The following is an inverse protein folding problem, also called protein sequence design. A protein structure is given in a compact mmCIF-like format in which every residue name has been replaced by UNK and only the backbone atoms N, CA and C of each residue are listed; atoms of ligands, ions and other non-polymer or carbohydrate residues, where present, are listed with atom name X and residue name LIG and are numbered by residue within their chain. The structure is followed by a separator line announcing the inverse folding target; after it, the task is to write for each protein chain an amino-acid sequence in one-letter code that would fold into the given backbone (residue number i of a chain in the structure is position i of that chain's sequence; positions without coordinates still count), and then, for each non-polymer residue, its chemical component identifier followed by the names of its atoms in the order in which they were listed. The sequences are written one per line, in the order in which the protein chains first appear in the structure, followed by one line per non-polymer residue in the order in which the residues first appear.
data_IF_665255249154
#
_entry.id   IF_665255249154
#
_cell.length_a   1.000
_cell.length_b   1.000
_cell.length_c   1.000
_cell.angle_alpha   90.00
_cell.angle_beta   90.00
_cell.angle_gamma   90.00
#
_symmetry.space_group_name_H-M   'P 1'
#
loop_
_entity.id
_entity.type
_entity.pdbx_description
1 polymer ?
#
# COMPACT_ATOMS: atom_id res chain seq x y z
N UNK A 1 -19.78 3.99 30.50
CA UNK A 1 -20.22 2.70 30.61
C UNK A 1 -19.01 1.86 30.13
N UNK A 2 -18.30 0.60 30.72
CA UNK A 2 -16.61 0.31 30.53
C UNK A 2 -16.99 -0.71 28.91
N UNK A 3 -16.51 -0.62 27.89
CA UNK A 3 -16.28 -1.28 27.05
C UNK A 3 -14.60 -2.16 27.22
N UNK A 4 -14.77 -3.17 27.51
CA UNK A 4 -13.56 -4.35 27.69
C UNK A 4 -12.57 -4.15 26.15
N UNK A 5 -11.18 -3.99 26.29
CA UNK A 5 -10.54 -3.81 25.61
C UNK A 5 -10.06 -5.51 25.68
N UNK A 6 -10.16 -6.39 24.58
CA UNK A 6 -9.69 -7.70 24.94
C UNK A 6 -8.33 -7.39 24.35
N UNK A 7 -7.12 -7.53 25.11
CA UNK A 7 -5.65 -7.53 24.79
C UNK A 7 -5.43 -9.19 24.00
N UNK A 8 -5.03 -9.31 23.05
CA UNK A 8 -4.81 -10.60 22.30
C UNK A 8 -3.20 -10.20 22.51
N UNK A 9 -2.65 -11.49 23.29
CA UNK A 9 -1.15 -11.74 23.29
C UNK A 9 -0.75 -12.94 22.58
N UNK A 10 -0.04 -12.30 21.17
CA UNK A 10 0.56 -13.32 20.01
C UNK A 10 1.76 -14.00 21.21
N UNK A 11 1.79 -14.80 21.17
CA UNK A 11 3.24 -15.70 21.52
C UNK A 11 3.46 -16.39 20.52
N UNK A 12 4.64 -16.05 19.90
CA UNK A 12 5.45 -16.56 18.75
C UNK A 12 5.49 -18.55 18.75
N UNK A 13 5.12 -18.96 17.64
CA UNK A 13 5.22 -20.53 17.77
C UNK A 13 5.36 -20.62 15.96
N UNK A 14 6.67 -20.99 15.94
CA UNK A 14 7.60 -21.64 14.63
C UNK A 14 6.59 -22.80 14.71
N UNK A 15 6.10 -22.99 13.43
CA UNK A 15 5.80 -24.33 13.14
C UNK A 15 6.57 -24.48 11.65
N UNK A 16 7.59 -25.57 11.68
CA UNK A 16 8.40 -25.79 10.13
C UNK A 16 7.78 -27.33 9.88
N UNK A 17 6.83 -26.84 8.59
CA UNK A 17 6.58 -27.88 8.24
C UNK A 17 7.59 -28.26 7.50
N UNK A 18 8.44 -29.80 7.86
CA UNK A 18 9.24 -31.20 7.18
C UNK A 18 8.35 -31.69 5.96
N UNK A 19 8.81 -31.72 4.86
CA UNK A 19 8.03 -32.60 4.11
C UNK A 19 9.33 -33.79 3.83
N UNK A 20 8.67 -35.13 4.93
CA UNK A 20 9.27 -36.32 5.06
C UNK A 20 8.53 -37.01 3.70
N UNK A 21 8.95 -36.93 2.46
CA UNK A 21 7.97 -38.42 1.57
C UNK A 21 8.93 -40.16 2.04
N UNK A 22 8.16 -40.19 2.64
CA UNK A 22 8.28 -41.92 3.09
C UNK A 22 7.84 -43.12 2.15
N UNK A 23 8.50 -43.39 1.03
CA UNK A 23 7.97 -44.76 0.36
C UNK A 23 8.03 -45.96 1.24
N UNK A 24 6.92 -46.83 1.80
CA UNK A 24 7.16 -48.01 2.22
C UNK A 24 5.65 -48.91 1.64
N UNK A 25 6.62 -49.95 1.11
CA UNK A 25 5.55 -51.02 0.47
C UNK A 25 5.12 -51.92 1.68
N UNK A 26 3.68 -52.43 0.82
CA UNK A 26 2.90 -53.57 1.22
C UNK A 26 3.19 -54.30 2.58
N UNK A 27 1.90 -54.71 3.18
CA UNK A 27 1.84 -55.59 4.10
C UNK A 27 -0.31 -55.88 4.24
N UNK A 28 -0.12 -56.85 3.95
CA UNK A 28 -1.86 -56.79 4.26
C UNK A 28 -2.01 -57.28 5.66
N UNK A 29 -3.76 -56.77 5.99
CA UNK A 29 -4.17 -57.16 6.99
C UNK A 29 -5.64 -56.60 6.98
N UNK A 30 -6.47 -57.35 7.11
CA UNK A 30 -8.13 -56.92 7.02
C UNK A 30 -8.59 -56.55 7.86
N UNK A 31 -9.07 -54.93 8.46
CA UNK A 31 -10.58 -54.42 8.73
C UNK A 31 -10.96 -53.54 8.21
N UNK A 32 -11.92 -53.09 8.31
CA UNK A 32 -12.68 -52.45 7.36
C UNK A 32 -12.34 -51.20 8.26
N UNK A 33 -11.84 -49.74 7.37
CA UNK A 33 -11.73 -48.41 7.80
C UNK A 33 -13.42 -47.84 8.42
N UNK A 34 -13.48 -47.26 9.40
CA UNK A 34 -14.27 -46.26 9.68
C UNK A 34 -14.15 -45.34 9.09
N UNK A 35 -15.36 -45.06 8.38
CA UNK A 35 -15.25 -43.46 7.51
C UNK A 35 -15.36 -42.40 8.47
N UNK A 36 -14.43 -41.80 8.54
CA UNK A 36 -13.97 -40.85 8.95
C UNK A 36 -15.14 -39.65 7.63
N UNK A 37 -15.98 -39.04 8.37
CA UNK A 37 -16.82 -38.07 7.40
C UNK A 37 -15.79 -36.71 7.61
N UNK A 38 -15.07 -36.79 6.35
CA UNK A 38 -14.64 -35.33 6.31
C UNK A 38 -15.67 -34.07 5.83
N UNK A 39 -16.04 -33.72 6.80
CA UNK A 39 -16.70 -32.16 6.45
C UNK A 39 -16.23 -31.74 4.86
N UNK A 40 -16.43 -32.37 4.12
CA UNK A 40 -16.75 -30.80 2.84
C UNK A 40 -17.19 -29.95 3.65
N UNK A 41 -16.31 -28.88 3.59
CA UNK A 41 -17.17 -27.74 3.54
C UNK A 41 -17.35 -26.97 2.55
N UNK A 42 -18.51 -27.13 2.49
CA UNK A 42 -19.09 -26.39 0.89
C UNK A 42 -18.82 -24.75 1.11
N UNK A 43 -17.74 -24.37 0.76
CA UNK A 43 -17.80 -22.83 0.40
C UNK A 43 -19.11 -22.53 -0.60
N UNK A 44 -19.88 -22.17 0.15
CA UNK A 44 -21.15 -21.74 -0.77
C UNK A 44 -20.78 -20.41 -1.34
N UNK A 45 -20.07 -20.28 -2.72
CA UNK A 45 -20.09 -19.50 -3.37
C UNK A 45 -21.49 -18.74 -4.11
N UNK A 46 -21.43 -17.65 -2.91
CA UNK A 46 -23.06 -17.25 -3.23
C UNK A 46 -22.91 -16.99 -4.40
N UNK A 47 -24.53 -16.96 -5.24
CA UNK A 47 -24.63 -16.23 -6.67
C UNK A 47 -24.65 -15.06 -6.80
N UNK A 48 -23.77 -14.28 -7.20
CA UNK A 48 -23.57 -12.74 -7.32
C UNK A 48 -25.11 -12.14 -8.01
N UNK A 49 -25.55 -11.38 -6.93
CA UNK A 49 -27.17 -10.93 -7.20
C UNK A 49 -27.33 -10.16 -8.82
N UNK A 50 -28.99 -10.40 -9.39
CA UNK A 50 -28.32 -10.14 -10.84
C UNK A 50 -28.74 -8.81 -11.32
N UNK A 51 -29.21 -7.55 -10.11
CA UNK A 51 -29.21 -6.62 -9.94
C UNK A 51 -28.00 -6.20 -9.95
N UNK A 52 -26.74 -6.53 -9.49
CA UNK A 52 -25.49 -5.91 -9.85
C UNK A 52 -24.93 -6.08 -11.25
N UNK A 53 -25.20 -6.60 -11.55
CA UNK A 53 -25.17 -6.55 -13.03
C UNK A 53 -25.79 -5.28 -13.96
N UNK A 54 -26.78 -4.53 -13.64
CA UNK A 54 -28.16 -3.95 -14.27
C UNK A 54 -26.73 -2.37 -14.09
N UNK A 55 -27.02 -2.13 -13.22
CA UNK A 55 -26.29 -0.35 -13.00
C UNK A 55 -24.72 -0.80 -13.71
N UNK A 56 -24.31 -1.83 -14.30
CA UNK A 56 -22.47 -1.61 -14.30
C UNK A 56 -22.65 -1.40 -15.97
N UNK A 57 -23.88 -1.62 -17.04
CA UNK A 57 -23.85 -1.28 -18.19
C UNK A 57 -23.86 0.19 -18.08
N UNK A 58 -24.51 0.74 -17.51
CA UNK A 58 -25.19 2.51 -17.15
C UNK A 58 -23.41 3.20 -16.71
N UNK A 59 -23.13 2.50 -15.66
CA UNK A 59 -21.62 3.23 -15.19
C UNK A 59 -20.62 3.02 -16.08
N UNK A 60 -20.39 1.92 -16.90
CA UNK A 60 -19.38 1.80 -18.27
C UNK A 60 -20.36 3.12 -19.23
N UNK A 61 -20.78 3.22 -19.35
CA UNK A 61 -21.42 4.03 -20.86
C UNK A 61 -21.30 6.27 -19.80
N UNK A 62 -21.74 5.67 -18.94
CA UNK A 62 -20.89 7.26 -18.47
C UNK A 62 -19.83 7.32 -19.00
N UNK A 63 -19.03 6.47 -18.46
CA UNK A 63 -17.33 7.02 -18.42
C UNK A 63 -16.02 6.66 -20.17
N UNK A 64 -17.16 5.61 -20.68
CA UNK A 64 -16.20 5.17 -21.63
C UNK A 64 -15.62 5.68 -22.59
N UNK A 65 -16.02 7.12 -23.21
CA UNK A 65 -15.84 7.85 -23.98
C UNK A 65 -14.86 8.51 -23.69
N UNK A 66 -14.68 9.00 -22.15
CA UNK A 66 -13.56 9.45 -21.49
C UNK A 66 -12.46 8.43 -21.18
N UNK A 67 -12.17 7.54 -21.42
CA UNK A 67 -11.28 6.43 -21.35
C UNK A 67 -10.73 6.40 -22.68
N UNK A 68 -11.53 6.09 -23.72
CA UNK A 68 -11.34 6.06 -25.40
C UNK A 68 -10.26 7.00 -25.47
N UNK A 69 -10.52 8.51 -25.31
CA UNK A 69 -10.18 9.62 -25.20
C UNK A 69 -8.47 9.69 -24.77
N UNK A 70 -8.68 9.34 -23.17
CA UNK A 70 -7.60 9.32 -22.54
C UNK A 70 -6.22 7.82 -23.27
N UNK A 71 -7.01 6.62 -23.70
CA UNK A 71 -5.91 6.04 -24.52
C UNK A 71 -5.65 6.40 -25.60
N UNK A 72 -6.57 7.42 -26.80
CA UNK A 72 -5.77 7.85 -27.81
C UNK A 72 -4.92 8.71 -27.25
N UNK A 73 -4.56 9.20 -26.39
CA UNK A 73 -3.36 10.28 -25.88
C UNK A 73 -2.63 9.65 -25.13
N UNK A 74 -2.82 8.45 -24.64
CA UNK A 74 -1.68 7.96 -23.56
C UNK A 74 -1.99 8.56 -22.13
N UNK A 75 -3.18 8.92 -21.64
CA UNK A 75 -3.21 9.46 -20.58
C UNK A 75 -4.38 8.66 -19.06
N UNK A 76 -4.35 7.65 -19.69
CA UNK A 76 -5.38 6.48 -18.95
C UNK A 76 -4.95 6.74 -17.48
N UNK A 77 -3.32 7.21 -17.00
CA UNK A 77 -2.71 7.17 -15.64
C UNK A 77 -2.68 8.39 -15.12
N UNK A 78 -3.11 9.74 -16.03
CA UNK A 78 -3.30 10.90 -16.16
C UNK A 78 -3.86 11.47 -14.80
N UNK A 79 -3.50 12.36 -13.55
CA UNK A 79 -4.49 12.50 -12.48
C UNK A 79 -5.77 13.40 -13.39
N UNK A 80 -5.99 14.39 -14.03
CA UNK A 80 -6.58 15.44 -14.85
C UNK A 80 -7.84 14.08 -15.40
N UNK A 81 -7.01 13.05 -15.77
CA UNK A 81 -8.17 12.20 -16.82
C UNK A 81 -8.68 11.55 -15.48
N UNK A 82 -8.16 11.06 -14.77
CA UNK A 82 -9.26 10.22 -13.49
C UNK A 82 -10.18 11.29 -12.42
N UNK A 83 -9.52 12.50 -12.65
CA UNK A 83 -10.38 13.93 -12.07
C UNK A 83 -11.61 13.97 -12.63
N UNK A 84 -11.49 13.86 -13.77
CA UNK A 84 -12.47 14.02 -15.36
C UNK A 84 -13.49 12.84 -14.99
N UNK A 85 -13.08 11.47 -14.87
CA UNK A 85 -14.04 10.42 -14.89
C UNK A 85 -14.66 10.23 -13.32
N UNK A 86 -14.17 10.73 -12.39
CA UNK A 86 -14.80 10.89 -10.93
C UNK A 86 -15.49 11.92 -10.90
N UNK A 87 -15.30 12.66 -11.80
CA UNK A 87 -16.63 13.79 -11.86
C UNK A 87 -17.68 13.52 -12.49
N UNK A 88 -17.22 13.18 -13.77
CA UNK A 88 -18.49 12.67 -14.57
C UNK A 88 -19.51 11.41 -13.82
N UNK A 89 -19.04 10.07 -13.15
CA UNK A 89 -19.26 9.00 -12.20
C UNK A 89 -20.47 10.39 -11.33
N UNK A 90 -19.41 11.28 -10.37
CA UNK A 90 -20.26 12.08 -9.61
C UNK A 90 -21.99 12.85 -10.46
N UNK A 91 -21.20 13.81 -11.11
CA UNK A 91 -22.43 14.27 -12.18
C UNK A 91 -23.46 13.06 -12.24
N UNK A 92 -23.37 11.99 -12.27
CA UNK A 92 -24.44 10.92 -12.19
C UNK A 92 -24.80 10.40 -11.31
N UNK A 93 -24.57 11.16 -10.34
CA UNK A 93 -25.11 10.46 -8.35
C UNK A 93 -24.49 9.33 -8.14
N UNK A 94 -23.29 8.73 -8.70
CA UNK A 94 -22.48 8.07 -7.98
C UNK A 94 -22.14 8.47 -6.89
N UNK A 95 -21.22 8.50 -5.56
CA UNK A 95 -19.77 8.48 -4.84
C UNK A 95 -18.79 7.64 -5.49
N UNK A 96 -18.14 8.61 -6.24
CA UNK A 96 -16.78 8.34 -6.86
C UNK A 96 -15.22 8.86 -6.24
N UNK A 97 -14.42 8.11 -6.12
CA UNK A 97 -13.05 8.34 -5.50
C UNK A 97 -12.04 7.80 -6.34
N UNK A 98 -10.77 8.04 -6.14
CA UNK A 98 -10.00 7.29 -7.10
C UNK A 98 -9.23 6.66 -6.04
N UNK A 99 -8.49 5.00 -6.75
CA UNK A 99 -7.84 4.54 -5.76
C UNK A 99 -6.43 4.98 -4.94
N UNK A 100 -6.09 5.90 -5.39
CA UNK A 100 -4.78 6.75 -4.42
C UNK A 100 -5.31 7.67 -3.31
N UNK A 101 -6.62 8.00 -3.17
CA UNK A 101 -7.07 9.10 -2.52
C UNK A 101 -6.60 10.66 -3.16
N UNK A 102 -6.38 10.56 -4.12
CA UNK A 102 -5.15 12.08 -4.52
C UNK A 102 -6.78 13.07 -5.18
N UNK A 103 -8.25 12.68 -4.86
CA UNK A 103 -9.28 13.21 -5.24
C UNK A 103 -10.46 13.20 -4.49
N UNK A 104 -11.24 14.34 -4.42
CA UNK A 104 -12.54 14.43 -3.41
C UNK A 104 -13.38 13.48 -3.92
N UNK A 105 -13.87 12.62 -3.31
CA UNK A 105 -15.08 12.05 -3.02
C UNK A 105 -15.96 12.93 -3.71
N UNK A 106 -16.94 12.05 -4.99
CA UNK A 106 -18.30 12.77 -5.09
C UNK A 106 -19.02 12.34 -4.15
N UNK A 107 -20.40 13.05 -4.17
CA UNK A 107 -21.62 12.78 -3.10
C UNK A 107 -21.06 12.21 -1.96
N UNK A 108 -19.81 12.36 -1.18
CA UNK A 108 -19.75 11.84 0.56
C UNK A 108 -20.69 11.95 1.43
N UNK A 109 -21.64 12.52 1.27
CA UNK A 109 -22.68 12.57 1.97
C UNK A 109 -23.56 11.40 2.18
N UNK A 110 -23.81 10.90 1.37
CA UNK A 110 -24.53 9.58 0.59
C UNK A 110 -23.44 8.50 1.42
N UNK A 111 -22.55 8.51 1.53
CA UNK A 111 -21.24 7.13 2.08
C UNK A 111 -21.50 7.80 3.44
N UNK A 112 -21.34 9.02 4.23
CA UNK A 112 -21.92 9.04 5.62
C UNK A 112 -23.07 8.54 5.62
N UNK A 113 -24.17 9.18 5.17
CA UNK A 113 -25.31 8.38 5.91
C UNK A 113 -26.00 6.66 5.61
N UNK A 114 -24.93 6.14 4.57
CA UNK A 114 -25.08 4.67 4.96
C UNK A 114 -24.41 4.61 5.69
N UNK A 115 -22.85 5.00 6.20
CA UNK A 115 -22.51 4.64 7.66
C UNK A 115 -23.20 4.55 8.87
N UNK A 116 -24.11 5.92 8.74
CA UNK A 116 -24.36 6.28 10.55
C UNK A 116 -25.79 5.21 10.14
N UNK A 117 -26.35 4.33 8.87
CA UNK A 117 -27.89 3.24 9.02
C UNK A 117 -26.76 2.19 9.48
N UNK A 118 -25.51 1.42 8.87
CA UNK A 118 -24.63 0.64 9.41
C UNK A 118 -24.77 0.95 11.26
N UNK A 119 -24.38 2.00 11.29
CA UNK A 119 -24.34 2.38 12.89
C UNK A 119 -25.86 2.00 13.94
N UNK A 120 -26.89 2.24 13.14
CA UNK A 120 -28.49 2.29 13.31
C UNK A 120 -28.56 0.53 13.58
N UNK A 121 -28.34 -0.36 12.56
CA UNK A 121 -28.68 -1.58 12.31
C UNK A 121 -29.79 -1.66 11.56
N UNK A 122 -30.19 -0.71 10.69
CA UNK A 122 -30.85 -0.10 9.49
C UNK A 122 -30.06 -0.86 8.65
N UNK A 123 -31.26 -1.42 7.41
CA UNK A 123 -31.27 -1.99 6.32
C UNK A 123 -30.89 -0.68 4.92
N UNK A 124 -29.70 -0.86 4.73
CA UNK A 124 -29.64 -0.13 3.25
C UNK A 124 -28.64 -0.62 2.10
N UNK A 125 -28.63 0.19 0.98
CA UNK A 125 -27.67 -0.07 0.52
C UNK A 125 -26.80 1.21 -0.38
N UNK A 126 -26.01 0.73 -1.23
CA UNK A 126 -24.95 2.11 -1.35
C UNK A 126 -24.14 1.15 -2.40
N UNK A 127 -23.87 1.87 -3.60
CA UNK A 127 -22.46 1.83 -4.99
C UNK A 127 -21.68 2.77 -4.72
N UNK A 128 -20.94 2.71 -4.55
CA UNK A 128 -19.45 3.31 -4.64
C UNK A 128 -18.67 3.02 -5.80
N UNK A 129 -17.80 3.82 -6.19
CA UNK A 129 -16.76 3.70 -7.42
C UNK A 129 -15.68 4.45 -6.97
N UNK A 130 -14.82 3.46 -7.04
CA UNK A 130 -13.04 3.79 -7.19
C UNK A 130 -12.43 3.48 -8.71
N UNK A 131 -12.21 4.79 -8.64
CA UNK A 131 -11.30 4.84 -10.52
C UNK A 131 -9.74 4.45 -10.36
N UNK A 132 -9.58 3.55 -11.14
CA UNK A 132 -7.91 2.76 -11.01
C UNK A 132 -7.00 3.95 -12.00
N UNK A 133 -5.90 4.43 -11.21
CA UNK A 133 -4.62 4.52 -12.34
C UNK A 133 -4.35 3.77 -13.00
N UNK A 134 -4.75 2.21 -12.72
CA UNK A 134 -4.60 0.92 -13.76
C UNK A 134 -4.92 0.94 -15.07
N UNK A 135 -6.60 1.98 -15.30
CA UNK A 135 -7.43 2.22 -16.23
C UNK A 135 -8.61 0.88 -16.20
N UNK A 136 -9.56 1.72 -15.71
CA UNK A 136 -11.04 1.46 -14.95
C UNK A 136 -11.33 1.53 -13.94
N UNK A 137 -12.11 0.91 -13.34
CA UNK A 137 -12.76 1.28 -11.57
C UNK A 137 -13.25 -0.37 -10.99
N UNK A 138 -13.12 -0.09 -9.62
CA UNK A 138 -13.45 -1.12 -8.68
C UNK A 138 -14.91 -0.44 -8.46
N UNK A 139 -16.11 -1.40 -8.57
CA UNK A 139 -17.63 -1.24 -8.45
C UNK A 139 -17.91 -1.45 -6.63
N UNK A 140 -18.17 -1.14 -5.73
CA UNK A 140 -18.29 -1.83 -4.45
C UNK A 140 -20.04 -1.35 -4.66
N UNK A 141 -20.74 -2.68 -4.48
CA UNK A 141 -22.16 -3.07 -3.92
C UNK A 141 -22.09 -2.62 -2.74
N UNK A 142 -22.78 -2.43 -1.76
CA UNK A 142 -22.54 -2.52 -0.24
C UNK A 142 -23.94 -2.63 -0.02
N UNK A 143 -24.37 -3.32 1.03
CA UNK A 143 -25.94 -3.93 1.34
C UNK A 143 -25.53 -4.08 3.37
N UNK A 144 -26.34 -3.32 4.21
CA UNK A 144 -26.64 -3.23 5.46
C UNK A 144 -27.36 -3.95 5.93
N UNK A 145 -27.29 -4.76 7.15
CA UNK A 145 -28.39 -5.18 7.82
C UNK A 145 -28.61 -5.66 9.07
N UNK A 146 -28.90 -5.14 10.45
CA UNK A 146 -28.70 -5.44 11.37
C UNK A 146 -26.80 -4.94 12.10
N UNK A 147 -26.20 -4.45 11.24
CA UNK A 147 -25.18 -3.70 11.34
C UNK A 147 -24.02 -4.59 10.84
N UNK A 148 -24.25 -5.48 10.22
CA UNK A 148 -23.49 -6.24 9.22
C UNK A 148 -23.38 -5.52 7.52
N UNK A 149 -22.55 -5.97 7.05
CA UNK A 149 -22.12 -4.81 5.61
C UNK A 149 -21.69 -6.32 4.94
N UNK A 150 -22.40 -6.23 4.10
CA UNK A 150 -21.87 -7.63 2.88
C UNK A 150 -21.66 -6.33 1.66
N UNK A 151 -20.63 -6.83 1.07
CA UNK A 151 -19.85 -6.32 0.06
C UNK A 151 -19.65 -7.40 -1.13
N UNK A 152 -20.33 -6.78 -2.72
CA UNK A 152 -19.94 -7.55 -3.81
C UNK A 152 -19.09 -6.52 -4.40
N UNK A 153 -17.90 -6.93 -4.59
CA UNK A 153 -16.59 -6.14 -5.46
C UNK A 153 -16.47 -6.19 -6.33
N UNK A 154 -16.57 -5.58 -7.48
CA UNK A 154 -16.26 -5.63 -9.21
C UNK A 154 -15.40 -4.48 -9.61
N UNK A 155 -14.35 -5.71 -10.75
CA UNK A 155 -13.24 -4.73 -11.03
C UNK A 155 -13.71 -5.27 -12.28
N UNK A 156 -13.63 -3.63 -13.14
CA UNK A 156 -13.78 -3.38 -14.42
C UNK A 156 -12.35 -2.61 -15.15
N UNK A 157 -11.79 -3.24 -16.25
CA UNK A 157 -10.84 -2.75 -16.90
C UNK A 157 -10.62 -2.22 -18.51
N UNK A 158 -10.39 -0.85 -18.59
CA UNK A 158 -10.45 -0.91 -19.79
C UNK A 158 -9.20 -1.09 -21.08
N UNK A 159 -10.03 -1.63 -21.78
CA UNK A 159 -9.18 -2.71 -22.71
C UNK A 159 -9.99 -2.52 -24.43
N UNK A 160 -8.45 -2.15 -25.21
CA UNK A 160 -8.85 -2.79 -26.10
C UNK A 160 -10.20 -1.68 -27.26
N UNK A 161 -10.31 -0.73 -26.41
CA UNK A 161 -11.61 0.31 -26.73
C UNK A 161 -12.70 -0.17 -25.91
N UNK A 162 -12.98 -0.89 -24.95
CA UNK A 162 -14.02 -1.47 -24.55
C UNK A 162 -13.66 -1.36 -22.87
N UNK A 163 -14.49 -1.52 -21.77
CA UNK A 163 -14.70 -1.85 -20.32
C UNK A 163 -15.18 -3.41 -20.29
N UNK A 164 -14.46 -3.96 -19.48
CA UNK A 164 -14.51 -5.55 -19.38
C UNK A 164 -14.77 -5.84 -17.94
N UNK A 165 -15.97 -6.44 -17.41
CA UNK A 165 -15.18 -6.50 -15.91
C UNK A 165 -14.28 -7.97 -15.83
N UNK A 166 -13.51 -7.51 -15.03
CA UNK A 166 -12.41 -8.96 -15.21
C UNK A 166 -12.16 -10.07 -14.05
N UNK A 167 -12.68 -9.39 -12.77
CA UNK A 167 -12.89 -10.43 -11.64
C UNK A 167 -14.60 -9.88 -10.88
N UNK A 168 -15.06 -10.35 -10.30
CA UNK A 168 -16.35 -10.44 -9.09
C UNK A 168 -15.85 -11.35 -8.16
N UNK A 169 -16.20 -10.54 -6.69
CA UNK A 169 -16.43 -11.25 -5.21
C UNK A 169 -17.42 -10.77 -4.85
N UNK A 170 -17.46 -11.81 -3.48
CA UNK A 170 -18.23 -11.06 -1.92
C UNK A 170 -17.96 -11.93 -1.50
N UNK A 171 -18.19 -10.53 -0.18
CA UNK A 171 -18.05 -11.03 1.01
C UNK A 171 -18.38 -10.07 2.17
N UNK A 172 -18.34 -10.69 3.58
CA UNK A 172 -18.92 -10.03 4.31
C UNK A 172 -18.33 -9.59 5.19
N UNK A 173 -18.33 -7.85 5.25
CA UNK A 173 -17.17 -7.28 5.23
C UNK A 173 -16.74 -7.59 7.09
N UNK A 174 -15.57 -8.09 7.80
CA UNK A 174 -14.62 -8.96 8.72
C UNK A 174 -14.76 -7.47 9.43
N UNK A 175 -13.48 -6.43 9.11
CA UNK A 175 -13.60 -5.56 9.47
C UNK A 175 -14.33 -4.10 9.02
N UNK A 176 -14.88 -3.00 9.48
CA UNK A 176 -15.73 -2.26 9.31
C UNK A 176 -15.59 -0.80 9.89
N UNK A 177 -15.06 0.13 9.10
CA UNK A 177 -14.84 1.56 10.45
C UNK A 177 -14.84 2.57 9.42
N UNK A 178 -15.50 3.55 9.69
CA UNK A 178 -15.82 4.92 9.16
C UNK A 178 -14.85 5.99 10.09
N UNK A 179 -13.75 6.26 10.16
CA UNK A 179 -12.83 7.14 11.09
C UNK A 179 -13.00 8.42 11.36
N UNK A 180 -12.66 8.90 12.76
CA UNK A 180 -13.04 10.44 12.85
C UNK A 180 -11.78 11.46 11.76
N UNK A 181 -11.06 10.78 11.10
CA UNK A 181 -10.41 11.57 10.36
C UNK A 181 -10.64 11.38 8.59
N UNK A 182 -12.46 11.10 8.56
CA UNK A 182 -12.55 10.63 7.08
C UNK A 182 -12.29 9.91 6.39
N UNK A 183 -12.34 9.10 7.00
CA UNK A 183 -12.19 7.34 5.64
C UNK A 183 -13.37 6.56 6.20
N UNK A 184 -13.93 6.03 5.25
CA UNK A 184 -14.21 4.52 5.27
C UNK A 184 -12.86 3.09 4.81
N UNK A 185 -13.40 2.65 5.96
CA UNK A 185 -12.09 1.61 5.78
C UNK A 185 -12.98 0.05 5.83
N UNK A 186 -12.72 -1.14 5.46
CA UNK A 186 -13.16 -2.48 5.33
C UNK A 186 -12.55 -3.35 4.67
N UNK A 187 -12.17 -4.64 5.38
CA UNK A 187 -11.71 -5.24 4.84
C UNK A 187 -12.46 -6.85 5.18
N UNK A 188 -12.15 -7.53 4.23
CA UNK A 188 -12.62 -9.44 4.33
C UNK A 188 -12.09 -10.37 3.17
N UNK A 189 -12.23 -10.91 3.39
CA UNK A 189 -11.88 -12.03 2.21
C UNK A 189 -12.86 -12.65 1.57
N UNK A 190 -12.46 -12.65 -0.22
CA UNK A 190 -13.35 -12.99 -0.85
C UNK A 190 -13.14 -14.06 -2.41
N UNK A 191 -13.49 -14.61 -2.55
CA UNK A 191 -13.73 -15.61 -3.24
C UNK A 191 -14.37 -15.46 -4.44
N UNK A 192 -13.66 -15.78 -5.74
CA UNK A 192 -14.07 -16.01 -7.09
C UNK A 192 -13.56 -17.35 -7.29
N UNK A 193 -14.21 -17.86 -8.39
CA UNK A 193 -13.76 -19.46 -8.90
C UNK A 193 -12.86 -19.75 -9.75
N UNK A 194 -12.17 -18.26 -10.29
CA UNK A 194 -10.63 -18.04 -11.12
C UNK A 194 -9.53 -17.74 -10.28
N UNK A 195 -9.61 -17.24 -8.91
CA UNK A 195 -9.23 -16.81 -7.86
C UNK A 195 -8.80 -18.50 -7.51
N UNK A 196 -9.81 -19.18 -7.01
CA UNK A 196 -9.66 -20.34 -5.90
C UNK A 196 -8.71 -21.13 -6.89
N UNK A 197 -8.97 -21.27 -8.07
CA UNK A 197 -8.27 -22.61 -8.82
C UNK A 197 -7.17 -21.93 -9.25
N UNK A 198 -6.54 -20.91 -8.72
CA UNK A 198 -4.87 -20.73 -8.96
C UNK A 198 -4.02 -20.71 -8.08
N UNK A 199 -5.34 -20.20 -6.55
CA UNK A 199 -4.50 -19.82 -5.14
C UNK A 199 -4.90 -21.20 -3.98
N UNK A 200 -5.99 -21.97 -4.41
CA UNK A 200 -6.40 -22.85 -3.32
C UNK A 200 -7.06 -21.78 -2.06
N UNK A 201 -7.59 -20.41 -2.05
CA UNK A 201 -7.45 -19.50 -1.06
C UNK A 201 -8.42 -18.86 -1.51
N UNK A 202 -8.93 -17.79 -0.69
CA UNK A 202 -9.83 -16.65 -1.05
C UNK A 202 -8.37 -15.40 -1.18
N UNK A 203 -8.87 -14.43 -1.68
CA UNK A 203 -7.97 -12.92 -1.41
C UNK A 203 -8.58 -12.02 -0.69
N UNK A 204 -7.31 -11.86 0.29
CA UNK A 204 -7.81 -10.64 1.27
C UNK A 204 -7.97 -8.92 0.74
N UNK A 205 -8.80 -8.24 0.81
CA UNK A 205 -9.14 -7.41 0.64
C UNK A 205 -9.05 -6.12 1.76
N UNK A 206 -8.36 -5.06 1.54
CA UNK A 206 -7.87 -3.74 2.52
C UNK A 206 -8.39 -2.82 2.05
N UNK A 207 -9.50 -2.18 1.92
CA UNK A 207 -9.50 -0.74 1.72
C UNK A 207 -9.86 0.22 2.01
N UNK A 208 -9.59 1.94 2.19
CA UNK A 208 -9.54 2.71 2.75
C UNK A 208 -9.81 3.71 1.40
N UNK A 209 -11.30 4.30 1.17
CA UNK A 209 -11.82 5.22 0.87
C UNK A 209 -11.97 6.39 1.28
N UNK A 210 -11.26 7.73 1.12
CA UNK A 210 -11.31 9.01 1.68
C UNK A 210 -12.81 9.54 1.45
N UNK A 211 -13.72 9.65 2.14
CA UNK A 211 -15.14 10.33 2.19
C UNK A 211 -14.69 11.78 2.54
N UNK A 212 -14.52 11.89 3.43
CA UNK A 212 -14.36 13.54 3.71
C UNK A 212 -13.55 13.90 3.19
N UNK A 213 -14.13 15.73 2.04
CA UNK A 213 -12.78 16.27 1.26
C UNK A 213 -11.63 16.64 2.14
N UNK A 214 -10.39 16.53 1.62
CA UNK A 214 -9.23 17.29 2.14
C UNK A 214 -8.82 18.49 1.11
N UNK A 215 -8.54 19.56 1.59
CA UNK A 215 -7.79 20.23 0.84
C UNK A 215 -6.91 19.94 -0.15
N UNK A 216 -6.90 20.89 -1.21
CA UNK A 216 -6.11 20.60 -2.96
C UNK A 216 -4.59 20.57 -2.24
N UNK A 217 -4.39 22.00 -1.48
CA UNK A 217 -3.20 22.29 -1.54
C UNK A 217 -2.26 20.88 -0.73
N UNK A 218 -2.98 20.17 0.27
CA UNK A 218 -2.60 19.17 1.48
C UNK A 218 -2.25 18.20 0.40
N UNK A 219 -3.18 17.90 -0.91
CA UNK A 219 -2.84 16.59 -1.73
C UNK A 219 -1.68 16.93 -2.71
N UNK A 220 -1.62 18.10 -2.86
CA UNK A 220 -0.45 19.03 -3.44
C UNK A 220 0.97 18.74 -3.08
N UNK A 221 0.84 19.27 -2.01
CA UNK A 221 2.14 18.77 -1.14
C UNK A 221 2.15 17.29 -0.81
N UNK A 222 1.46 16.18 -0.66
CA UNK A 222 1.68 15.21 -0.56
C UNK A 222 2.38 14.60 -1.94
N UNK A 223 1.61 14.71 -3.40
CA UNK A 223 2.10 14.35 -4.41
C UNK A 223 3.28 14.66 -4.59
N UNK A 224 3.73 15.96 -4.14
CA UNK A 224 5.01 16.84 -4.47
C UNK A 224 6.36 15.96 -3.68
N UNK A 225 5.91 16.09 -1.93
CA UNK A 225 7.22 15.66 -1.51
C UNK A 225 6.91 14.42 -0.72
N UNK A 226 5.67 13.74 -0.37
CA UNK A 226 5.68 12.52 0.86
C UNK A 226 5.42 10.88 -0.34
N UNK A 227 4.23 11.32 -1.41
CA UNK A 227 4.11 10.21 -1.91
C UNK A 227 5.68 9.86 -3.10
N UNK A 228 6.46 10.43 -3.58
CA UNK A 228 7.74 9.98 -4.41
C UNK A 228 8.05 9.39 -3.48
N UNK A 229 8.49 9.58 -2.15
CA UNK A 229 8.96 8.27 -1.42
C UNK A 229 8.67 7.23 -0.82
N UNK A 230 7.00 7.51 -0.46
CA UNK A 230 6.74 6.45 0.47
C UNK A 230 7.28 5.48 1.23
N UNK A 231 6.93 4.61 1.41
CA UNK A 231 7.13 3.50 2.79
C UNK A 231 8.20 2.49 1.97
N UNK A 232 7.73 2.09 0.79
CA UNK A 232 8.16 1.10 -0.03
C UNK A 232 9.87 0.61 0.35
N UNK A 233 9.85 -0.39 0.79
CA UNK A 233 11.86 -0.73 1.40
C UNK A 233 12.40 0.57 1.58
N UNK A 234 12.05 1.45 2.53
CA UNK A 234 12.96 2.28 3.27
C UNK A 234 12.23 2.88 4.23
N UNK A 235 12.90 3.79 5.49
CA UNK A 235 12.69 4.43 6.73
C UNK A 235 12.83 5.68 6.80
N UNK A 236 12.40 6.06 6.06
CA UNK A 236 12.81 7.49 5.79
C UNK A 236 12.05 8.46 6.46
N UNK A 237 10.46 7.95 6.64
CA UNK A 237 9.30 8.36 7.41
C UNK A 237 8.82 7.87 8.65
N UNK A 238 10.08 6.62 8.47
CA UNK A 238 9.59 5.33 10.32
C UNK A 238 10.70 5.80 11.11
N UNK A 239 11.50 6.54 10.82
CA UNK A 239 12.71 7.22 11.96
C UNK A 239 12.88 8.43 11.84
N UNK A 240 13.06 8.85 13.28
CA UNK A 240 13.76 10.35 13.60
C UNK A 240 14.96 10.62 12.84
N UNK A 241 14.99 11.95 11.99
CA UNK A 241 16.21 12.46 12.15
C UNK A 241 16.32 13.79 11.23
N UNK A 242 17.53 14.40 11.31
CA UNK A 242 17.51 15.77 10.83
C UNK A 242 19.01 15.98 10.22
N UNK A 243 19.10 17.15 9.12
CA UNK A 243 20.43 17.52 8.16
C UNK A 243 21.70 17.77 9.35
N UNK A 244 21.28 17.64 10.73
CA UNK A 244 22.70 18.09 11.77
C UNK A 244 22.75 16.56 12.23
N UNK A 245 21.99 15.32 12.46
CA UNK A 245 22.15 14.11 12.54
C UNK A 245 21.56 13.33 12.04
N UNK A 246 21.65 12.41 11.00
CA UNK A 246 20.59 11.85 10.13
C UNK A 246 20.16 10.19 10.71
N UNK A 247 20.99 10.25 12.13
CA UNK A 247 20.09 9.36 12.65
C UNK A 247 20.52 7.78 12.62
N UNK A 248 18.61 7.00 11.88
CA UNK A 248 19.06 5.80 11.63
C UNK A 248 18.83 5.67 10.19
N UNK A 249 18.57 7.17 9.37
CA UNK A 249 18.53 7.16 7.99
C UNK A 249 19.25 6.16 7.29
N UNK A 250 18.73 5.08 6.46
CA UNK A 250 19.11 3.78 6.04
C UNK A 250 19.73 4.92 4.29
N UNK A 251 21.35 5.32 3.74
CA UNK A 251 21.21 5.73 3.10
C UNK A 251 21.32 4.68 1.86
N UNK A 252 21.72 3.40 1.85
CA UNK A 252 21.31 2.55 0.87
C UNK A 252 19.88 2.09 0.31
N UNK A 253 19.36 2.18 1.43
CA UNK A 253 17.18 1.96 0.82
C UNK A 253 17.37 3.64 0.47
N UNK A 254 18.08 4.50 0.28
CA UNK A 254 17.89 6.27 -0.12
C UNK A 254 18.40 6.14 -1.24
N UNK A 255 19.51 5.50 -1.39
CA UNK A 255 20.22 5.15 -3.05
C UNK A 255 18.94 4.36 -3.96
N UNK A 256 18.88 2.91 -3.22
CA UNK A 256 17.83 2.71 -4.68
C UNK A 256 16.21 2.97 -4.90
N UNK A 257 15.92 3.50 -3.72
CA UNK A 257 14.80 4.24 -4.24
C UNK A 257 14.89 5.72 -5.54
N UNK A 258 16.41 6.06 -4.97
CA UNK A 258 16.51 7.25 -5.75
C UNK A 258 17.56 7.28 -7.25
N UNK A 259 17.89 6.28 -6.69
CA UNK A 259 18.99 5.80 -8.27
C UNK A 259 17.49 6.01 -9.33
N UNK A 260 16.98 5.39 -9.64
CA UNK A 260 15.94 5.15 -10.92
C UNK A 260 15.48 6.66 -11.48
N UNK A 261 15.48 7.76 -10.22
CA UNK A 261 14.98 9.48 -10.38
C UNK A 261 15.80 9.82 -11.10
N UNK A 262 17.34 9.99 -10.88
CA UNK A 262 18.65 10.72 -11.39
C UNK A 262 18.95 10.01 -12.91
N UNK A 263 18.86 8.89 -12.64
CA UNK A 263 19.22 8.20 -13.68
C UNK A 263 18.50 7.46 -15.14
N UNK A 264 17.49 7.77 -14.36
CA UNK A 264 16.08 7.41 -15.36
C UNK A 264 15.93 5.88 -16.25
N UNK A 265 16.86 4.88 -15.10
CA UNK A 265 16.98 3.62 -15.36
C UNK A 265 16.94 2.90 -14.31
N UNK A 266 16.82 1.37 -14.10
CA UNK A 266 16.62 0.93 -13.06
C UNK A 266 18.01 0.99 -12.62
N UNK A 267 17.83 0.27 -11.28
CA UNK A 267 18.81 0.15 -10.39
C UNK A 267 20.03 -1.31 -11.30
N UNK A 268 21.62 -1.05 -11.02
CA UNK A 268 22.25 -2.34 -12.32
C UNK A 268 22.66 -2.94 -11.10
N UNK A 269 22.92 -2.77 -9.87
CA UNK A 269 23.32 -3.94 -8.73
C UNK A 269 21.86 -4.38 -8.39
N UNK A 270 21.90 -5.54 -8.74
CA UNK A 270 20.68 -6.42 -8.15
C UNK A 270 21.52 -7.66 -7.27
N UNK A 271 20.31 -8.40 -6.78
CA UNK A 271 20.64 -9.51 -5.71
C UNK A 271 21.11 -10.48 -6.70
N UNK A 272 22.10 -11.28 -6.27
CA UNK A 272 22.32 -12.75 -7.05
C UNK A 272 21.14 -13.24 -7.31
N UNK A 273 20.84 -14.13 -8.34
CA UNK A 273 20.07 -15.01 -8.86
C UNK A 273 19.61 -16.53 -8.37
N UNK A 274 20.95 -16.91 -7.49
CA UNK A 274 21.38 -17.90 -6.63
C UNK A 274 21.05 -16.84 -4.99
N UNK A 275 19.64 -17.55 -4.73
CA UNK A 275 19.39 -17.12 -3.09
C UNK A 275 20.39 -17.51 -2.12
N UNK A 276 21.18 -18.15 -2.13
CA UNK A 276 22.18 -18.50 -1.26
C UNK A 276 23.50 -17.50 -1.43
N UNK A 277 23.51 -16.77 -2.43
CA UNK A 277 25.14 -16.10 -2.49
C UNK A 277 24.62 -14.78 -2.22
N UNK A 278 25.08 -13.77 -1.93
CA UNK A 278 24.89 -12.87 -1.46
C UNK A 278 25.82 -11.99 -1.98
N UNK A 279 25.40 -10.54 -3.03
CA UNK A 279 25.97 -10.16 -3.88
C UNK A 279 26.74 -8.95 -3.56
N UNK A 280 27.94 -7.83 -3.62
CA UNK A 280 28.52 -7.19 -3.30
C UNK A 280 29.15 -6.61 -3.92
N UNK A 281 29.02 -5.23 -3.90
CA UNK A 281 29.34 -4.48 -5.02
C UNK A 281 30.11 -2.88 -4.83
N UNK A 282 31.10 -2.38 -5.45
CA UNK A 282 32.13 -1.78 -5.04
C UNK A 282 31.48 -0.30 -6.11
N UNK A 283 30.60 0.49 -5.24
CA UNK A 283 30.17 1.55 -6.03
C UNK A 283 30.83 2.83 -6.21
N UNK A 284 31.42 3.45 -7.36
CA UNK A 284 32.53 4.56 -7.35
C UNK A 284 31.34 5.59 -6.28
N UNK A 285 32.40 6.51 -5.86
CA UNK A 285 31.73 7.37 -4.46
C UNK A 285 31.05 8.57 -5.76
N UNK A 286 31.48 8.87 -6.54
CA UNK A 286 31.16 10.09 -7.54
C UNK A 286 29.25 9.61 -7.85
N UNK A 287 29.37 7.77 -7.95
CA UNK A 287 27.83 7.75 -8.66
C UNK A 287 27.03 7.96 -7.64
N UNK A 288 27.76 7.11 -6.36
CA UNK A 288 26.93 7.27 -4.92
C UNK A 288 26.19 8.57 -4.45
N UNK A 289 27.34 9.20 -4.31
CA UNK A 289 26.84 10.51 -3.89
C UNK A 289 26.24 11.23 -4.65
N UNK A 290 26.20 11.45 -6.00
CA UNK A 290 25.11 12.29 -7.34
C UNK A 290 23.79 11.39 -7.16
N UNK A 291 23.65 10.30 -6.87
CA UNK A 291 22.00 10.16 -6.12
C UNK A 291 21.30 10.63 -4.98
N UNK A 292 22.39 10.66 -4.18
CA UNK A 292 22.32 11.35 -2.53
C UNK A 292 21.82 12.64 -2.26
N UNK A 293 23.33 13.40 -2.90
CA UNK A 293 23.46 14.71 -2.54
C UNK A 293 22.21 15.70 -2.96
N UNK A 294 21.60 15.55 -3.81
CA UNK A 294 20.14 16.44 -4.38
C UNK A 294 19.78 16.56 -3.57
N UNK A 295 19.12 15.49 -2.78
CA UNK A 295 17.84 15.41 -1.96
C UNK A 295 18.10 15.25 -0.62
N UNK A 296 19.65 15.53 -0.03
CA UNK A 296 20.36 16.09 1.39
C UNK A 296 20.96 16.70 1.72
N UNK A 297 21.18 17.68 2.02
CA UNK A 297 22.30 18.79 2.40
C UNK A 297 22.94 17.80 3.68
N UNK A 298 23.42 17.25 2.55
CA UNK A 298 25.01 16.12 3.23
C UNK A 298 25.94 16.27 2.92
N UNK A 299 27.54 16.59 3.81
CA UNK A 299 28.80 16.19 3.29
C UNK A 299 29.44 14.51 2.95
N UNK A 300 30.24 14.53 1.78
CA UNK A 300 30.69 13.56 2.01
C UNK A 300 31.20 12.85 3.09
N UNK A 301 32.07 13.50 4.08
CA UNK A 301 33.07 13.09 5.13
C UNK A 301 31.17 12.86 6.44
N UNK A 302 30.21 12.85 6.49
CA UNK A 302 29.22 12.62 6.93
C UNK A 302 28.58 11.28 6.27
N UNK A 303 28.46 11.37 5.16
CA UNK A 303 27.63 10.42 4.74
C UNK A 303 28.61 9.10 4.41
N UNK A 304 30.09 9.22 4.60
CA UNK A 304 30.84 7.84 4.55
C UNK A 304 30.58 7.59 5.59
N UNK A 305 30.60 8.37 6.63
CA UNK A 305 30.65 7.88 8.64
C UNK A 305 29.46 6.87 8.55
N UNK A 306 28.27 7.54 7.91
CA UNK A 306 26.74 6.30 7.70
C UNK A 306 26.29 5.45 6.68
N UNK A 307 27.78 5.00 6.29
CA UNK A 307 27.90 4.44 5.24
C UNK A 307 29.14 3.04 5.49
N UNK A 308 29.46 2.08 4.39
CA UNK A 308 30.53 1.51 4.45
C UNK A 308 31.09 1.86 3.44
N UNK A 309 32.20 2.74 3.27
CA UNK A 309 33.34 3.49 2.78
C UNK A 309 34.64 2.78 2.06
N UNK A 310 35.13 2.80 1.15
CA UNK A 310 36.71 2.43 1.16
C UNK A 310 37.62 3.26 0.93
N UNK A 311 38.23 4.44 1.48
CA UNK A 311 39.30 5.00 1.41
C UNK A 311 39.95 5.34 0.12
N UNK A 312 40.71 3.65 -0.09
CA UNK A 312 41.32 3.51 -0.74
C UNK A 312 40.83 3.74 -2.44
N UNK A 313 40.34 2.83 -2.91
CA UNK A 313 39.25 2.40 -3.87
C UNK A 313 38.52 3.52 -3.82
N UNK A 314 37.76 4.46 -3.20
CA UNK A 314 37.15 5.35 -3.21
C UNK A 314 35.84 4.94 -3.65
N UNK A 315 35.13 4.50 -3.11
CA UNK A 315 33.59 3.15 -3.00
C UNK A 315 33.46 2.82 -2.28
N UNK A 316 31.52 2.90 -2.29
CA UNK A 316 30.98 2.51 -1.00
C UNK A 316 30.46 0.90 -1.47
N UNK A 317 30.97 0.70 -0.26
CA UNK A 317 30.40 -1.26 -0.22
C UNK A 317 28.64 -1.22 -0.64
N UNK A 318 27.92 -1.74 -1.20
CA UNK A 318 26.68 -1.68 -1.38
C UNK A 318 26.28 -3.15 -1.94
N UNK A 319 25.48 -3.73 -0.72
CA UNK A 319 24.67 -5.16 -0.62
C UNK A 319 23.31 -5.11 -1.62
N UNK A 320 22.88 -4.98 -2.50
CA UNK A 320 21.01 -5.09 -2.63
C UNK A 320 20.72 -5.86 -1.71
N UNK A 321 19.03 -6.09 -1.52
CA UNK A 321 18.34 -6.69 -0.60
C UNK A 321 18.01 -7.87 -1.39
N UNK A 322 18.33 -9.12 -0.88
CA UNK A 322 17.67 -10.46 -0.91
C UNK A 322 16.93 -10.75 -0.16
N UNK A 323 16.62 -11.84 -0.62
CA UNK A 323 14.98 -12.88 -0.27
C UNK A 323 14.64 -12.75 1.41
N UNK A 324 15.87 -12.72 2.15
CA UNK A 324 15.28 -12.69 3.17
C UNK A 324 15.32 -11.19 4.01
N UNK A 325 15.20 -9.82 3.01
CA UNK A 325 14.47 -8.60 3.20
C UNK A 325 13.76 -8.64 1.98
N UNK A 326 12.80 -9.53 1.58
CA UNK A 326 11.35 -9.00 0.87
C UNK A 326 10.49 -8.70 2.24
N UNK A 327 9.63 -7.33 1.56
CA UNK A 327 8.86 -7.09 2.37
C UNK A 327 7.28 -7.65 2.20
N UNK A 328 6.22 -7.38 2.82
CA UNK A 328 5.01 -7.99 2.33
C UNK A 328 4.24 -6.73 1.43
N UNK A 329 3.45 -7.06 0.26
CA UNK A 329 3.25 -5.92 -0.84
C UNK A 329 2.21 -4.86 -0.56
N UNK A 330 1.77 -4.60 0.34
CA UNK A 330 0.73 -3.50 1.08
C UNK A 330 1.83 -2.73 2.08
N UNK A 331 1.76 -1.84 1.92
CA UNK A 331 2.24 -0.16 2.42
C UNK A 331 1.74 0.93 2.57
N UNK A 332 2.40 1.38 3.84
CA UNK A 332 0.95 2.30 4.26
C UNK A 332 1.81 3.84 3.31
N UNK A 333 0.69 4.87 3.47
CA UNK A 333 1.03 5.92 2.78
C UNK A 333 0.52 7.56 3.77
N UNK A 334 1.38 8.29 3.53
CA UNK A 334 1.28 9.72 4.12
C UNK A 334 0.27 10.20 3.63
N UNK A 335 -0.44 11.01 4.21
CA UNK A 335 -1.54 12.44 3.94
C UNK A 335 -1.60 13.38 4.56
N UNK A 336 -0.99 14.24 3.88
CA UNK A 336 -0.38 15.98 4.51
C UNK A 336 -1.98 16.54 5.23
N UNK A 337 -2.14 16.73 6.37
CA UNK A 337 -3.23 17.40 7.45
C UNK A 337 -2.79 18.76 7.55
N UNK A 338 -1.53 19.45 7.28
CA UNK A 338 -1.36 20.50 7.96
C UNK A 338 -0.02 20.88 7.06
N UNK A 339 0.45 22.03 6.73
CA UNK A 339 2.07 23.30 6.49
C UNK A 339 1.84 23.76 7.60
N UNK A 340 3.36 24.29 7.10
CA UNK A 340 3.85 25.81 8.01
C UNK A 340 5.23 25.89 6.86
N UNK A 341 4.79 26.92 6.26
CA UNK A 341 6.29 28.34 6.11
C UNK A 341 6.90 28.58 6.60
N UNK A 342 8.14 28.25 6.96
CA UNK A 342 9.34 28.42 7.70
C UNK A 342 9.72 29.77 7.39
N UNK A 343 10.45 30.37 8.30
CA UNK A 343 10.81 32.06 8.11
C UNK A 343 12.10 31.52 6.80
N UNK A 344 12.87 30.36 7.34
CA UNK A 344 14.27 29.99 6.21
C UNK A 344 13.75 29.51 4.45
N UNK A 345 12.67 29.43 4.41
CA UNK A 345 12.04 29.30 3.01
C UNK A 345 12.10 27.59 3.10
N UNK A 346 11.87 27.04 4.20
CA UNK A 346 11.42 25.43 4.47
C UNK A 346 10.21 25.18 4.61
N UNK A 347 9.73 23.98 4.01
CA UNK A 347 8.15 24.16 4.42
C UNK A 347 8.05 23.07 6.01
N UNK A 348 7.70 22.75 6.79
CA UNK A 348 6.89 21.93 7.65
C UNK A 348 5.60 21.02 7.44
N UNK A 349 5.74 19.78 7.11
CA UNK A 349 4.38 19.32 6.52
C UNK A 349 3.87 18.43 7.71
N UNK A 350 2.81 18.10 7.71
CA UNK A 350 2.49 17.48 9.41
C UNK A 350 1.50 16.81 8.15
N UNK A 351 1.52 14.88 8.82
CA UNK A 351 1.11 14.14 7.82
C UNK A 351 0.61 12.85 8.71
N UNK A 352 -0.46 12.51 8.65
CA UNK A 352 -1.00 11.23 9.59
C UNK A 352 -0.42 10.06 8.21
N UNK A 353 -0.18 9.33 8.79
CA UNK A 353 0.17 7.68 8.15
C UNK A 353 -0.98 6.90 7.80
N UNK A 354 -1.63 6.62 6.84
CA UNK A 354 -2.75 5.22 6.25
C UNK A 354 -2.75 4.27 6.29
N UNK A 355 -3.18 3.40 6.80
CA UNK A 355 -2.53 2.01 6.58
C UNK A 355 -3.51 1.41 6.47
N UNK A 356 -4.27 0.72 5.14
CA UNK A 356 -5.48 -0.20 5.01
C UNK A 356 -4.73 -1.37 5.27
N UNK A 357 -4.20 -2.24 5.20
CA UNK A 357 -4.17 -3.48 5.61
C UNK A 357 -4.32 -3.76 6.97
N UNK A 358 -4.04 -2.64 7.99
CA UNK A 358 -4.53 -3.02 9.80
C UNK A 358 -5.99 -1.93 9.96
N UNK A 359 -6.30 -1.31 8.83
CA UNK A 359 -7.94 -0.73 8.77
C UNK A 359 -7.58 0.59 9.99
N UNK A 360 -6.37 1.36 9.60
CA UNK A 360 -6.28 2.39 10.74
C UNK A 360 -5.72 3.99 9.88
N UNK A 361 -6.51 5.10 9.74
CA UNK A 361 -6.23 5.91 8.64
C UNK A 361 -5.00 6.97 9.79
N UNK A 362 -4.56 6.50 10.72
CA UNK A 362 -3.28 7.24 11.29
C UNK A 362 -2.38 6.61 12.62
N UNK A 363 -1.88 4.94 11.77
CA UNK A 363 -1.07 4.10 12.85
C UNK A 363 0.06 5.07 13.49
N UNK A 364 0.76 6.68 12.73
CA UNK A 364 1.03 7.34 13.75
C UNK A 364 1.11 8.71 12.35
N UNK A 365 1.48 9.89 13.35
CA UNK A 365 1.54 10.93 12.40
C UNK A 365 3.38 11.63 12.54
N UNK A 366 3.34 12.41 11.45
CA UNK A 366 4.67 12.58 11.64
C UNK A 366 5.24 14.22 10.96
N UNK A 367 6.35 14.82 11.02
CA UNK A 367 6.66 15.84 10.44
C UNK A 367 7.63 15.50 9.61
N UNK A 368 7.41 16.23 8.71
CA UNK A 368 8.44 16.36 7.41
C UNK A 368 9.21 17.91 6.91
N UNK A 369 10.13 17.85 7.03
CA UNK A 369 10.88 19.29 6.56
C UNK A 369 11.53 19.30 5.29
N UNK A 370 10.85 20.08 4.49
CA UNK A 370 11.16 20.06 2.73
C UNK A 370 11.90 21.84 2.95
N UNK A 371 13.11 21.60 2.02
CA UNK A 371 13.77 22.57 1.41
C UNK A 371 13.24 22.67 -0.22
N UNK A 372 12.29 23.27 -0.59
CA UNK A 372 12.38 23.95 -1.83
C UNK A 372 13.34 23.85 -2.79
N UNK A 373 13.71 23.59 -3.81
CA UNK A 373 15.04 24.70 -4.58
C UNK A 373 14.56 25.16 -5.62
N UNK A 374 15.23 26.57 -6.05
CA UNK A 374 14.96 26.87 -7.25
C UNK A 374 14.74 26.50 -8.85
N UNK A 375 15.58 25.05 -8.76
CA UNK A 375 15.69 24.23 -10.05
C UNK A 375 14.40 23.36 -9.83
N UNK A 376 13.34 23.47 -9.10
CA UNK A 376 12.38 22.85 -9.07
C UNK A 376 12.47 21.71 -7.99
N UNK A 377 13.82 21.08 -7.35
CA UNK A 377 13.76 20.17 -6.78
C UNK A 377 13.68 20.12 -5.07
N UNK A 378 14.09 18.94 -4.82
CA UNK A 378 13.43 19.26 -3.05
C UNK A 378 14.81 18.64 -2.26
N UNK A 379 14.98 19.36 -1.22
CA UNK A 379 15.59 18.64 -0.47
C UNK A 379 15.03 18.50 0.72
N UNK A 380 15.22 16.98 1.53
CA UNK A 380 14.43 16.39 2.97
C UNK A 380 15.62 16.69 4.05
N UNK A 381 14.79 17.89 4.89
CA UNK A 381 15.66 18.58 6.22
C UNK A 381 15.34 17.85 7.22
N UNK A 382 14.69 17.03 7.67
CA UNK A 382 14.09 16.51 8.67
C UNK A 382 12.69 15.30 8.82
N UNK A 383 12.83 14.25 9.33
CA UNK A 383 11.39 13.67 9.69
C UNK A 383 11.23 13.40 11.36
N UNK A 384 10.33 13.40 11.97
CA UNK A 384 10.14 12.86 12.90
C UNK A 384 8.65 12.49 13.78
N UNK A 385 8.67 11.83 13.88
CA UNK A 385 7.31 11.15 14.19
C UNK A 385 6.76 12.04 15.82
N UNK A 386 5.59 12.12 15.44
CA UNK A 386 4.90 12.85 16.84
C UNK A 386 4.68 11.83 17.65
N UNK A 387 4.83 11.79 18.69
CA UNK A 387 4.98 11.12 19.89
C UNK A 387 3.07 11.17 20.30
N UNK A 388 2.99 9.58 20.43
CA UNK A 388 1.22 9.84 20.86
C UNK A 388 0.91 7.84 21.63
N UNK A 389 0.17 8.14 22.44
CA UNK A 389 0.36 6.22 22.76
C UNK A 389 -0.56 5.38 22.12
N UNK A 390 -0.83 6.12 20.76
CA UNK A 390 -2.13 5.52 20.53
C UNK A 390 -1.29 5.38 18.48
N UNK A 391 0.11 5.21 18.50
CA UNK A 391 1.11 5.15 17.80
C UNK A 391 0.83 3.24 17.44
N UNK A 392 0.93 2.92 16.13
CA UNK A 392 1.28 1.61 16.01
C UNK A 392 2.91 1.23 15.61
N UNK A 393 3.42 0.00 15.87
CA UNK A 393 4.38 -0.38 15.91
C UNK A 393 4.71 -0.46 13.69
N UNK A 394 5.77 -0.03 13.25
CA UNK A 394 5.67 -0.29 11.81
C UNK A 394 6.38 -1.59 11.75
N UNK A 395 5.28 -2.66 11.17
CA UNK A 395 5.09 -3.87 10.82
C UNK A 395 5.22 -4.33 9.00
N UNK A 396 5.57 -2.83 8.16
CA UNK A 396 5.99 -2.99 6.98
C UNK A 396 6.85 -2.95 6.83
N UNK A 397 8.03 -2.72 7.38
CA UNK A 397 9.40 -2.11 6.94
C UNK A 397 10.22 -3.73 7.71
N UNK A 398 11.03 -3.84 6.73
CA UNK A 398 12.23 -5.46 7.22
C UNK A 398 13.33 -4.20 6.70
N UNK A 399 13.75 -4.01 7.98
CA UNK A 399 15.21 -3.11 7.94
C UNK A 399 15.93 -4.43 7.03
N UNK A 400 17.19 -3.36 6.84
CA UNK A 400 18.77 -3.82 5.39
C UNK A 400 19.25 -5.20 6.64
N UNK A 401 19.69 -6.03 6.41
CA UNK A 401 20.59 -7.19 7.47
C UNK A 401 21.71 -6.37 7.75
N UNK A 402 21.88 -6.60 8.98
CA UNK A 402 23.25 -6.16 9.42
C UNK A 402 24.42 -6.37 8.54
N UNK A 403 26.00 -6.49 8.99
CA UNK A 403 27.17 -7.05 8.58
C UNK A 403 27.10 -8.17 9.38
N UNK A 404 26.80 -8.38 10.53
CA UNK A 404 26.58 -10.07 11.11
C UNK A 404 25.66 -10.66 10.40
N UNK A 405 24.25 -10.77 10.44
CA UNK A 405 23.34 -11.08 9.86
C UNK A 405 23.67 -11.35 8.06
N UNK A 406 23.99 -10.61 7.97
CA UNK A 406 24.52 -10.99 5.86
C UNK A 406 25.90 -11.56 6.47
N UNK A 407 26.60 -11.83 7.29
CA UNK A 407 27.87 -12.97 7.01
C UNK A 407 27.39 -14.57 7.49
N UNK A 408 26.45 -14.01 8.66
CA UNK A 408 25.56 -15.55 8.95
C UNK A 408 24.80 -16.24 8.16
N UNK A 409 24.00 -15.53 6.59
CA UNK A 409 23.11 -16.22 5.80
C UNK A 409 24.24 -16.47 4.73
N UNK A 410 25.07 -15.03 4.50
CA UNK A 410 25.69 -15.47 3.22
C UNK A 410 27.23 -15.47 3.15
N UNK A 411 27.80 -15.62 4.37
CA UNK A 411 29.43 -15.08 4.60
C UNK A 411 29.51 -17.36 4.59
N UNK A 412 29.35 -17.78 4.75
CA UNK A 412 29.67 -19.03 5.01
C UNK A 412 29.89 -19.74 3.80
N UNK A 413 30.23 -19.04 2.68
CA UNK A 413 30.59 -20.25 1.84
C UNK A 413 31.63 -19.74 0.74
#
# INVERSE_FOLDING_TARGET
MLLRKTAWSWKSGLAVISFVLMLSVSGCSDAPPEEDTVSETVIDIQAIPEDSKENAEEIINICIDLYKKAAEENKIADLETIRSIVNCLGENGYPAVDSRNQINMTDPEKVVEFCEKVDAQEEAEITILEVSYLGGFVKYDLHTKDGNVDVVRSYYKYENGNMKREVTGSYQAEYWNYTEDGYLMFSGVWFSEELYVLTLSGAEEHTALRVQPLDETYRELSRKYLLPIGFEQNNMFIVDWNEDDFGELNFYDMFDLLYPKVYETNIPYVADDNLGVGAVYQIPKDDFERVILPYFDIDSETLQSKTIYNAEDKTYEYKPRGFEEVEYPEYPYSEVIGFTENGDGTLTLTANVVFPYVGDSKVYAHEVVVRPLENGGVQYVSNRIIPSEDNCEETWHTPRLTAKEWDEIYGGK
#
